data_IF_191559735365
#
_entry.id   IF_191559735365
#
_cell.length_a   1.000
_cell.length_b   1.000
_cell.length_c   1.000
_cell.angle_alpha   90.00
_cell.angle_beta   90.00
_cell.angle_gamma   90.00
#
_symmetry.space_group_name_H-M   'P 1'
#
loop_
_entity.id
_entity.type
_entity.pdbx_description
1 polymer ?
#
# COMPACT_ATOMS: atom_id res chain seq x y z
N UNK A 1 -13.72 -21.72 20.82
CA UNK A 1 -12.53 -21.35 20.18
C UNK A 1 -13.09 -20.79 19.13
N UNK A 2 -14.40 -20.69 18.57
CA UNK A 2 -15.07 -19.11 17.65
C UNK A 2 -14.62 -17.85 18.00
N UNK A 3 -14.79 -17.78 19.36
CA UNK A 3 -14.71 -16.06 19.64
C UNK A 3 -12.56 -15.92 19.54
N UNK A 4 -11.92 -16.90 19.59
CA UNK A 4 -10.46 -16.75 19.68
C UNK A 4 -10.04 -16.69 18.00
N UNK A 5 -11.10 -17.36 17.15
CA UNK A 5 -10.73 -16.86 15.55
C UNK A 5 -11.01 -15.59 14.97
N UNK A 6 -12.45 -15.18 15.86
CA UNK A 6 -12.76 -13.80 15.61
C UNK A 6 -11.79 -12.67 16.39
N UNK A 7 -11.41 -13.18 17.12
CA UNK A 7 -10.21 -12.00 17.82
C UNK A 7 -8.98 -12.00 16.75
N UNK A 8 -8.99 -12.86 16.22
CA UNK A 8 -7.66 -13.33 15.51
C UNK A 8 -7.85 -12.36 14.34
N UNK A 9 -8.84 -12.69 13.80
CA UNK A 9 -9.44 -11.64 12.44
C UNK A 9 -9.74 -10.14 12.04
N UNK A 10 -9.61 -9.93 13.71
CA UNK A 10 -9.93 -8.72 14.10
C UNK A 10 -8.06 -7.57 13.88
N UNK A 11 -7.32 -8.03 14.10
CA UNK A 11 -6.06 -7.95 13.63
C UNK A 11 -5.15 -7.74 12.30
N UNK A 12 -5.74 -6.86 11.16
CA UNK A 12 -5.23 -7.44 10.26
C UNK A 12 -4.95 -5.98 9.50
N UNK A 13 -4.14 -5.26 9.27
CA UNK A 13 -3.76 -4.32 8.79
C UNK A 13 -2.70 -4.17 6.68
N UNK A 14 -2.84 -3.47 6.63
CA UNK A 14 -2.65 -2.32 5.49
C UNK A 14 -1.69 -2.28 4.72
N UNK A 15 -1.27 -1.60 3.44
CA UNK A 15 -0.99 -1.23 2.60
C UNK A 15 -1.15 -0.54 1.25
N UNK A 16 -0.20 0.29 1.60
CA UNK A 16 -0.15 1.17 -0.27
C UNK A 16 -0.95 0.40 -1.43
N UNK A 17 -1.97 0.44 -1.66
CA UNK A 17 -2.26 -0.07 -2.89
C UNK A 17 -2.49 0.55 -4.48
N UNK A 18 -0.75 0.61 -4.61
CA UNK A 18 -0.20 0.98 -5.55
C UNK A 18 -0.84 0.13 -6.87
N UNK A 19 -0.79 -0.87 -6.42
CA UNK A 19 -1.30 -2.12 -7.70
C UNK A 19 -2.14 -3.07 -6.92
N UNK A 20 -3.36 -2.96 -7.66
CA UNK A 20 -4.21 -4.35 -6.72
C UNK A 20 -4.02 -5.55 -6.76
N UNK A 21 -2.90 -6.12 -7.52
CA UNK A 21 -2.17 -7.05 -7.31
C UNK A 21 -1.77 -7.51 -8.06
N UNK A 22 -0.60 -8.64 -8.16
CA UNK A 22 0.87 -8.56 -8.94
C UNK A 22 0.24 -9.35 -10.41
N UNK A 23 -1.19 -9.44 -10.09
CA UNK A 23 -1.49 -10.85 -10.87
C UNK A 23 -2.68 -10.12 -11.75
N UNK A 24 -2.81 -10.57 -12.70
CA UNK A 24 -3.79 -10.70 -14.37
C UNK A 24 -4.46 -9.82 -14.24
N UNK A 25 -5.17 -9.11 -15.09
CA UNK A 25 -6.21 -8.27 -15.15
C UNK A 25 -7.72 -9.27 -15.04
N UNK A 26 -8.93 -8.61 -15.00
CA UNK A 26 -9.59 -9.18 -14.53
C UNK A 26 -10.16 -10.01 -15.81
N UNK A 27 -11.00 -10.47 -16.26
CA UNK A 27 -11.69 -11.05 -17.43
C UNK A 27 -12.39 -9.46 -18.30
N UNK A 28 -12.84 -9.49 -19.40
CA UNK A 28 -13.39 -9.05 -19.97
C UNK A 28 -14.45 -8.18 -19.88
N UNK A 29 -15.44 -7.57 -19.44
CA UNK A 29 -16.25 -6.69 -18.84
C UNK A 29 -16.47 -7.17 -17.38
N UNK A 30 -15.34 -7.72 -16.36
CA UNK A 30 -15.71 -8.16 -15.00
C UNK A 30 -15.34 -7.12 -14.55
N UNK A 31 -16.12 -6.81 -13.55
CA UNK A 31 -15.66 -5.96 -12.32
C UNK A 31 -15.76 -6.70 -10.92
N UNK A 32 -14.56 -5.86 -10.32
CA UNK A 32 -14.53 -6.42 -8.45
C UNK A 32 -14.92 -5.29 -8.21
N UNK A 33 -14.98 -5.27 -6.85
CA UNK A 33 -15.03 -4.54 -5.57
C UNK A 33 -14.41 -5.16 -4.28
N UNK A 34 -13.93 -4.33 -3.68
CA UNK A 34 -12.68 -4.62 -2.50
C UNK A 34 -13.31 -3.80 -0.87
N UNK A 35 -13.71 -4.70 -0.20
CA UNK A 35 -13.59 -4.25 1.38
C UNK A 35 -13.07 -4.57 2.22
N UNK A 36 -11.72 -3.84 2.85
CA UNK A 36 -11.29 -4.56 4.01
C UNK A 36 -10.62 -3.38 4.99
N UNK A 37 -10.19 -3.90 6.44
CA UNK A 37 -9.98 -3.87 7.18
C UNK A 37 -8.35 -3.66 7.59
N UNK A 38 -7.80 -2.95 8.04
CA UNK A 38 -6.26 -2.66 8.39
C UNK A 38 -6.13 -2.35 9.45
N UNK A 39 -5.09 -2.65 10.17
CA UNK A 39 -4.03 -2.51 11.10
C UNK A 39 -2.81 -2.62 11.41
N UNK A 40 -2.10 -1.21 11.28
CA UNK A 40 -0.51 -1.15 11.28
C UNK A 40 0.02 -0.66 12.61
N UNK A 41 0.91 -0.91 13.40
CA UNK A 41 1.81 -0.59 14.13
C UNK A 41 3.31 -0.95 14.44
N UNK A 42 4.21 0.26 14.89
CA UNK A 42 5.41 0.64 15.25
C UNK A 42 5.44 0.53 16.52
N UNK A 43 6.38 0.82 16.90
CA UNK A 43 7.35 1.09 18.46
C UNK A 43 6.22 3.23 18.88
N UNK A 44 5.84 3.93 18.36
CA UNK A 44 6.11 5.40 17.66
C UNK A 44 4.40 4.96 18.05
N UNK A 45 3.81 4.25 16.87
CA UNK A 45 2.57 4.89 16.23
C UNK A 45 1.47 3.35 16.14
N UNK A 46 0.40 3.46 16.37
CA UNK A 46 -0.54 2.86 15.68
C UNK A 46 -2.00 3.64 14.92
N UNK A 47 -2.74 2.56 13.90
CA UNK A 47 -3.61 2.82 13.09
C UNK A 47 -4.61 1.71 12.78
N UNK A 48 -5.75 1.98 12.47
CA UNK A 48 -7.09 0.87 12.19
C UNK A 48 -7.71 1.73 11.04
N UNK A 49 -8.01 1.43 10.22
CA UNK A 49 -9.22 1.79 9.46
C UNK A 49 -9.67 0.68 8.43
N UNK A 50 -11.22 1.74 7.47
CA UNK A 50 -11.45 0.64 6.38
C UNK A 50 -10.93 1.56 4.91
N UNK A 51 -10.69 0.11 4.17
CA UNK A 51 -10.46 0.97 2.62
C UNK A 51 -11.86 -0.48 1.96
N UNK A 52 -11.73 0.53 0.88
CA UNK A 52 -12.59 0.25 0.01
C UNK A 52 -11.66 0.69 -1.81
N UNK A 53 -11.99 -0.37 -2.93
CA UNK A 53 -11.63 -0.12 -3.84
C UNK A 53 -12.73 -1.01 -4.62
N UNK A 54 -12.26 -0.51 -5.98
CA UNK A 54 -13.38 -1.23 -7.12
C UNK A 54 -12.44 -1.31 -8.40
N UNK A 55 -12.22 -2.30 -9.01
CA UNK A 55 -11.55 -2.57 -10.94
C UNK A 55 -12.73 -2.46 -11.96
N UNK A 56 -12.40 -2.23 -12.96
CA UNK A 56 -13.75 -2.78 -13.97
C UNK A 56 -12.48 -3.28 -14.92
N UNK A 57 -12.68 -4.36 -15.92
CA UNK A 57 -11.62 -4.35 -17.20
C UNK A 57 -12.65 -3.79 -18.33
N UNK A 58 -12.34 -2.42 -18.67
CA UNK A 58 -13.12 -1.86 -19.63
C UNK A 58 -12.82 -2.48 -20.89
N UNK A 59 -11.92 -3.10 -21.44
CA UNK A 59 -11.77 -4.08 -22.47
C UNK A 59 -10.53 -5.26 -22.33
N UNK A 60 -10.38 -5.85 -23.05
CA UNK A 60 -9.52 -7.14 -22.89
C UNK A 60 -8.15 -6.16 -22.38
N UNK A 61 -7.53 -5.57 -22.77
CA UNK A 61 -6.22 -5.02 -22.74
C UNK A 61 -6.40 -3.63 -21.58
N UNK A 62 -7.58 -2.98 -21.08
CA UNK A 62 -7.25 -2.15 -20.42
C UNK A 62 -8.79 -2.51 -18.88
N UNK A 63 -7.93 -2.17 -17.74
CA UNK A 63 -8.29 -2.40 -16.64
C UNK A 63 -7.89 -0.91 -16.02
N UNK A 64 -9.78 -0.42 -15.59
CA UNK A 64 -9.33 0.90 -14.41
C UNK A 64 -9.68 0.46 -13.54
N UNK A 65 -8.84 1.37 -12.08
CA UNK A 65 -9.32 1.29 -10.67
C UNK A 65 -9.65 2.36 -10.06
N UNK A 66 -10.44 2.17 -8.81
CA UNK A 66 -10.56 2.80 -7.78
C UNK A 66 -9.56 2.76 -6.40
N UNK A 67 -8.90 3.08 -6.08
CA UNK A 67 -8.19 2.33 -4.56
C UNK A 67 -7.95 3.50 -3.60
N UNK A 68 -7.54 2.92 -2.50
CA UNK A 68 -6.97 3.48 -1.31
C UNK A 68 -8.26 4.33 -0.62
N UNK A 69 -9.21 4.70 -1.07
CA UNK A 69 -10.18 5.61 -0.42
C UNK A 69 -10.89 4.57 0.84
N UNK A 70 -11.24 5.67 1.89
CA UNK A 70 -11.71 4.53 2.86
C UNK A 70 -11.88 5.19 4.18
N UNK A 71 -11.78 5.18 5.14
CA UNK A 71 -11.71 6.30 6.29
C UNK A 71 -10.51 5.38 7.64
N UNK A 72 -9.89 6.06 8.32
CA UNK A 72 -8.88 5.82 9.06
C UNK A 72 -9.87 6.19 10.62
N UNK A 73 -10.13 5.06 11.24
CA UNK A 73 -10.85 5.51 12.90
C UNK A 73 -9.81 6.02 13.80
N UNK A 74 -8.44 5.75 13.93
CA UNK A 74 -8.03 5.71 15.06
C UNK A 74 -6.58 5.96 14.69
N UNK A 75 -5.44 6.42 15.30
CA UNK A 75 -3.64 6.42 15.46
C UNK A 75 -3.32 7.05 16.48
N UNK A 76 -2.08 6.61 17.11
CA UNK A 76 -1.35 7.09 18.38
C UNK A 76 -0.52 7.00 18.58
N UNK A 77 0.50 8.08 19.21
CA UNK A 77 2.24 7.77 19.56
C UNK A 77 2.09 7.70 20.84
N UNK A 78 3.41 6.55 21.16
CA UNK A 78 3.48 6.23 22.70
C UNK A 78 4.04 7.63 23.23
N UNK A 79 4.22 8.95 22.99
CA UNK A 79 5.09 10.23 23.21
C UNK A 79 4.15 10.81 24.07
N UNK A 80 4.67 10.85 24.84
CA UNK A 80 3.81 12.03 26.47
C UNK A 80 3.15 13.53 25.44
N UNK A 81 4.60 14.00 24.70
CA UNK A 81 4.65 15.16 24.05
C UNK A 81 3.81 15.61 22.56
N UNK A 82 3.40 14.40 22.14
CA UNK A 82 3.12 13.99 21.14
C UNK A 82 1.58 13.74 21.03
N UNK A 83 0.64 14.63 19.90
CA UNK A 83 -0.82 14.84 20.08
C UNK A 83 -1.23 13.34 19.62
N UNK A 84 -2.42 13.31 19.84
CA UNK A 84 -3.48 12.63 19.67
C UNK A 84 -3.76 12.30 18.30
N UNK A 85 -4.08 10.83 18.01
CA UNK A 85 -3.96 10.25 16.44
C UNK A 85 -4.84 11.45 15.62
N UNK A 86 -4.54 10.86 14.29
CA UNK A 86 -5.66 11.87 13.02
C UNK A 86 -7.06 10.63 12.71
N UNK A 87 -8.09 10.81 12.66
CA UNK A 87 -9.49 10.28 12.25
C UNK A 87 -9.71 11.19 11.03
N UNK A 88 -9.62 10.36 9.76
CA UNK A 88 -10.51 10.79 8.59
C UNK A 88 -10.69 10.16 7.40
N UNK A 89 -11.45 10.93 6.64
CA UNK A 89 -11.54 10.11 4.84
C UNK A 89 -9.65 10.29 4.53
N UNK A 90 -9.50 8.89 3.82
CA UNK A 90 -7.79 8.97 2.82
C UNK A 90 -8.09 9.46 1.59
N UNK A 91 -6.56 9.21 1.13
CA UNK A 91 -6.96 9.55 -0.37
C UNK A 91 -7.40 8.78 -1.74
N UNK A 92 -7.80 9.19 -2.55
CA UNK A 92 -8.49 8.13 -3.61
C UNK A 92 -7.37 8.19 -4.52
N UNK A 93 -6.89 7.01 -5.12
CA UNK A 93 -5.99 6.51 -5.99
C UNK A 93 -7.03 6.13 -7.14
N UNK A 94 -6.40 6.61 -8.50
CA UNK A 94 -7.29 6.22 -9.82
C UNK A 94 -5.99 5.65 -10.85
N UNK A 95 -6.24 4.26 -10.95
CA UNK A 95 -5.16 3.24 -11.43
C UNK A 95 -5.68 2.70 -13.14
N UNK A 96 -4.84 2.21 -13.79
CA UNK A 96 -5.16 1.71 -14.92
C UNK A 96 -3.84 0.66 -15.20
N UNK A 97 -4.23 0.02 -15.76
CA UNK A 97 -3.96 -0.69 -16.16
C UNK A 97 -4.00 -1.28 -17.45
N UNK A 98 -2.74 -1.70 -18.53
CA UNK A 98 -2.94 -1.74 -20.00
C UNK A 98 -1.75 -2.94 -20.56
N UNK A 99 -2.52 -4.60 -20.88
CA UNK A 99 -1.95 -5.29 -21.10
C UNK A 99 -1.19 -5.41 -22.53
N UNK A 100 0.13 -5.71 -22.47
CA UNK A 100 0.61 -5.57 -23.90
C UNK A 100 0.12 -7.13 -24.23
N UNK A 101 0.45 -8.21 -23.48
CA UNK A 101 0.09 -9.53 -23.29
C UNK A 101 -0.44 -10.59 -22.33
N UNK A 102 -0.60 -11.65 -22.23
CA UNK A 102 -1.44 -11.90 -21.64
C UNK A 102 -0.67 -11.96 -19.57
N UNK A 103 0.60 -12.28 -20.35
CA UNK A 103 1.95 -12.12 -18.74
C UNK A 103 2.07 -10.59 -18.19
N UNK A 104 2.50 -9.77 -19.47
CA UNK A 104 2.71 -8.14 -19.07
C UNK A 104 2.10 -7.14 -19.21
N UNK A 105 2.21 -6.55 -18.17
CA UNK A 105 1.01 -5.34 -18.14
C UNK A 105 2.13 -3.97 -17.77
N UNK A 106 1.61 -2.54 -18.34
CA UNK A 106 1.63 -1.45 -17.75
C UNK A 106 0.45 -0.74 -16.74
N UNK A 107 1.13 -0.18 -15.71
CA UNK A 107 0.18 0.44 -14.86
C UNK A 107 0.48 2.17 -15.06
N UNK A 108 -0.68 2.73 -14.56
CA UNK A 108 -0.32 4.11 -13.96
C UNK A 108 -1.42 4.59 -12.79
N UNK A 109 -1.25 4.89 -11.87
CA UNK A 109 -2.23 5.54 -10.92
C UNK A 109 -1.34 6.85 -10.29
N UNK A 110 -3.01 7.15 -10.27
CA UNK A 110 -2.72 8.52 -9.61
C UNK A 110 -3.14 8.90 -8.61
N UNK A 111 -2.70 9.47 -7.78
CA UNK A 111 -3.53 9.72 -6.14
C UNK A 111 -4.37 10.74 -5.99
N UNK A 112 -5.53 11.29 -6.01
CA UNK A 112 -5.97 12.19 -5.77
C UNK A 112 -6.13 12.81 -3.96
N UNK A 113 -5.35 13.77 -3.53
CA UNK A 113 -5.17 13.92 -2.34
C UNK A 113 -6.73 14.46 -1.75
N UNK A 114 -7.44 13.92 -1.58
CA UNK A 114 -9.07 14.28 -0.52
C UNK A 114 -9.14 14.16 0.49
N UNK A 115 -8.30 13.42 1.16
CA UNK A 115 -8.01 13.31 2.58
C UNK A 115 -7.57 14.31 3.30
N UNK A 116 -7.94 13.81 4.85
CA UNK A 116 -7.75 14.78 5.87
C UNK A 116 -6.05 14.55 6.03
N UNK A 117 -5.22 15.72 5.78
CA UNK A 117 -4.02 15.98 5.62
C UNK A 117 -3.89 15.86 7.06
N UNK A 118 -4.39 16.74 7.97
CA UNK A 118 -3.83 17.66 9.47
C UNK A 118 -4.33 16.42 10.16
N UNK A 119 -3.30 16.30 11.07
CA UNK A 119 -3.71 15.41 12.43
C UNK A 119 -3.92 16.66 13.58
N UNK A 120 -4.14 15.75 14.73
CA UNK A 120 -4.03 16.95 15.83
C UNK A 120 -2.63 16.90 16.27
N UNK A 121 -1.53 17.76 15.98
CA UNK A 121 -0.44 17.99 16.95
C UNK A 121 0.69 16.93 16.13
N UNK A 122 1.66 17.51 16.36
CA UNK A 122 3.17 16.84 16.28
C UNK A 122 3.41 15.60 16.14
N UNK A 123 3.79 14.40 15.23
CA UNK A 123 4.29 13.06 15.48
C UNK A 123 3.01 12.07 15.33
N UNK A 124 1.52 12.88 14.90
CA UNK A 124 0.60 11.72 14.61
C UNK A 124 0.56 11.43 12.96
N UNK A 125 0.18 10.52 12.94
CA UNK A 125 -0.15 9.90 11.49
C UNK A 125 -1.63 10.07 11.05
N UNK A 126 -1.67 11.20 10.00
CA UNK A 126 -2.50 11.62 9.43
C UNK A 126 -3.57 10.58 8.61
N UNK A 127 -4.54 10.63 8.07
CA UNK A 127 -5.32 9.59 6.83
C UNK A 127 -4.67 9.65 5.76
N UNK A 128 -4.11 11.30 5.73
CA UNK A 128 -3.98 11.06 3.82
C UNK A 128 -2.27 12.18 4.18
N UNK A 129 -1.82 11.64 3.22
CA UNK A 129 -0.49 12.46 2.94
C UNK A 129 -0.86 13.92 2.60
N UNK A 130 -2.00 13.86 1.87
CA UNK A 130 -1.79 15.93 1.32
C UNK A 130 -1.39 15.94 -0.45
N UNK A 131 -0.81 14.94 -0.43
CA UNK A 131 0.20 14.58 -1.49
C UNK A 131 -0.28 14.18 -2.70
N UNK A 132 -0.45 14.96 -4.21
CA UNK A 132 -0.61 14.32 -4.92
C UNK A 132 0.74 13.74 -5.80
N UNK A 133 0.41 12.48 -6.02
CA UNK A 133 1.29 11.98 -6.85
C UNK A 133 1.32 11.13 -8.29
N UNK A 134 2.24 10.45 -8.86
CA UNK A 134 1.59 9.21 -10.08
C UNK A 134 2.96 8.54 -9.86
N UNK A 135 2.52 7.05 -9.87
CA UNK A 135 3.15 6.08 -9.67
C UNK A 135 2.86 4.91 -11.03
N UNK A 136 3.82 4.93 -11.95
CA UNK A 136 4.14 4.10 -13.05
C UNK A 136 4.48 3.16 -13.26
N UNK A 137 4.75 2.04 -13.57
CA UNK A 137 5.63 1.02 -14.17
C UNK A 137 5.24 -0.59 -14.54
N UNK A 138 5.71 -1.29 -14.92
CA UNK A 138 5.32 -2.52 -15.74
C UNK A 138 5.44 -3.37 -14.51
N UNK A 139 4.17 -4.88 -14.99
CA UNK A 139 4.30 -5.72 -14.50
C UNK A 139 4.20 -7.26 -14.65
N UNK A 140 4.87 -8.28 -14.43
CA UNK A 140 5.02 -9.60 -15.10
C UNK A 140 4.24 -10.38 -14.16
N UNK A 141 3.40 -11.61 -14.87
CA UNK A 141 3.09 -12.32 -13.95
C UNK A 141 3.14 -13.74 -14.62
N UNK A 142 3.27 -14.87 -14.28
CA UNK A 142 3.03 -16.26 -15.03
C UNK A 142 2.61 -17.03 -13.82
N UNK A 143 1.95 -18.26 -14.49
CA UNK A 143 2.00 -19.72 -13.96
C UNK A 143 3.36 -20.32 -14.29
N UNK A 144 3.70 -21.18 -12.71
CA UNK A 144 4.69 -22.35 -12.53
C UNK A 144 4.75 -23.55 -13.25
N UNK A 145 4.61 -23.62 -14.79
CA UNK A 145 4.42 -24.77 -15.54
C UNK A 145 4.84 -25.96 -14.35
N UNK A 146 6.10 -26.30 -13.57
CA UNK A 146 6.61 -27.00 -13.01
C UNK A 146 5.97 -27.43 -11.71
N UNK A 147 5.06 -26.46 -11.40
CA UNK A 147 4.68 -26.91 -10.03
C UNK A 147 2.61 -26.31 -10.11
N UNK A 148 1.82 -27.25 -10.26
CA UNK A 148 0.38 -27.06 -10.36
C UNK A 148 0.01 -26.37 -8.92
N UNK A 149 -0.79 -25.29 -9.80
CA UNK A 149 -0.93 -23.92 -8.47
C UNK A 149 -0.25 -23.03 -8.19
N UNK A 150 1.41 -22.89 -8.51
CA UNK A 150 2.03 -22.08 -8.16
C UNK A 150 1.72 -21.22 -9.56
N UNK A 151 2.04 -19.69 -9.31
CA UNK A 151 2.29 -18.69 -9.88
C UNK A 151 3.33 -17.78 -9.46
N UNK A 152 3.28 -16.35 -9.82
CA UNK A 152 4.49 -15.42 -9.53
C UNK A 152 3.90 -14.34 -10.10
N UNK A 153 4.16 -13.01 -9.50
CA UNK A 153 4.09 -12.18 -10.10
C UNK A 153 4.87 -11.28 -9.77
N UNK A 154 5.59 -10.09 -10.61
CA UNK A 154 6.29 -9.19 -10.17
C UNK A 154 6.37 -7.72 -10.54
N UNK A 155 6.70 -6.62 -10.20
CA UNK A 155 6.10 -5.04 -10.76
C UNK A 155 7.69 -4.50 -10.48
N UNK A 156 7.96 -3.58 -11.42
CA UNK A 156 8.79 -2.39 -11.40
C UNK A 156 7.90 -0.97 -11.53
N UNK A 157 8.52 0.04 -10.80
CA UNK A 157 7.92 1.33 -11.15
C UNK A 157 8.62 2.68 -10.57
N UNK A 158 8.11 3.40 -10.73
CA UNK A 158 8.65 4.86 -10.82
C UNK A 158 7.60 5.47 -10.10
N UNK A 159 7.47 6.09 -8.47
CA UNK A 159 6.83 6.77 -8.09
C UNK A 159 7.42 8.37 -8.09
N UNK A 160 6.51 9.17 -8.61
CA UNK A 160 7.09 10.58 -8.49
C UNK A 160 5.16 11.49 -7.44
N UNK A 161 6.06 12.30 -6.27
CA UNK A 161 4.85 12.91 -5.34
C UNK A 161 5.49 14.05 -5.99
N UNK A 162 4.36 15.06 -5.84
CA UNK A 162 4.17 16.57 -6.60
C UNK A 162 4.41 17.18 -4.84
N UNK A 163 4.98 18.39 -4.86
CA UNK A 163 5.09 19.23 -3.84
C UNK A 163 3.96 19.37 -3.14
N UNK A 164 3.88 19.05 -1.81
CA UNK A 164 2.77 19.65 -0.87
C UNK A 164 3.45 20.61 0.14
N UNK A 165 2.84 21.44 0.71
CA UNK A 165 3.36 22.77 1.48
C UNK A 165 4.67 22.55 1.37
N UNK A 166 5.56 22.43 1.89
CA UNK A 166 6.74 22.85 2.06
C UNK A 166 8.11 21.24 2.01
N UNK A 167 7.28 20.48 1.30
CA UNK A 167 7.97 19.14 1.37
C UNK A 167 7.63 18.59 -0.16
N UNK A 168 8.68 18.23 -0.86
CA UNK A 168 8.47 17.33 -2.09
C UNK A 168 9.42 15.27 -1.96
N UNK A 169 8.45 14.81 -1.78
CA UNK A 169 8.91 13.81 -2.08
C UNK A 169 9.72 13.03 -2.94
N UNK A 170 9.98 13.77 -3.91
CA UNK A 170 10.95 13.45 -4.93
C UNK A 170 10.65 11.75 -5.65
N UNK A 171 11.43 11.43 -6.15
CA UNK A 171 11.58 10.35 -7.02
C UNK A 171 12.10 8.98 -5.90
N UNK A 172 11.27 8.11 -6.30
CA UNK A 172 10.68 6.40 -5.75
C UNK A 172 10.97 5.66 -6.61
N UNK A 173 11.78 4.43 -6.64
CA UNK A 173 11.99 3.45 -7.44
C UNK A 173 11.08 2.48 -6.73
N UNK A 174 10.67 1.13 -6.57
CA UNK A 174 9.89 0.42 -6.54
C UNK A 174 10.44 -1.08 -6.97
N UNK A 175 10.37 -2.12 -6.54
CA UNK A 175 10.65 -3.44 -7.25
C UNK A 175 10.03 -4.47 -6.01
N UNK A 176 9.25 -5.50 -6.67
CA UNK A 176 8.29 -6.32 -5.78
C UNK A 176 8.28 -7.77 -6.64
N UNK A 177 7.55 -8.47 -5.69
CA UNK A 177 7.25 -9.56 -6.13
C UNK A 177 6.30 -10.70 -5.37
N UNK A 178 5.75 -11.39 -5.74
CA UNK A 178 4.79 -12.15 -5.01
C UNK A 178 5.03 -13.58 -5.91
N UNK A 179 4.49 -14.91 -4.71
CA UNK A 179 4.45 -15.75 -4.72
C UNK A 179 2.86 -17.03 -4.23
N UNK A 180 2.16 -16.84 -5.29
CA UNK A 180 0.96 -17.45 -4.94
C UNK A 180 1.38 -19.17 -5.19
N UNK A 181 0.26 -19.96 -4.13
CA UNK A 181 -0.12 -20.99 -4.52
C UNK A 181 -1.44 -21.23 -3.80
N UNK A 182 -2.12 -22.13 -4.96
CA UNK A 182 -3.26 -22.41 -4.75
C UNK A 182 -2.99 -24.30 -4.47
N UNK A 183 -3.70 -24.75 -3.30
CA UNK A 183 -3.91 -25.77 -3.24
C UNK A 183 -4.64 -26.70 -3.52
N UNK A 184 -4.28 -27.83 -3.99
CA UNK A 184 -5.00 -28.78 -4.67
C UNK A 184 -6.01 -29.59 -3.81
N UNK A 185 -6.15 -29.27 -3.20
CA UNK A 185 -7.57 -30.18 -1.81
C UNK A 185 -8.41 -28.98 -1.27
N UNK A 186 -7.78 -27.71 -1.06
CA UNK A 186 -8.50 -26.72 -0.73
C UNK A 186 -8.77 -25.50 -1.65
N UNK A 187 -9.88 -24.58 -1.52
CA UNK A 187 -10.30 -23.14 -1.75
C UNK A 187 -9.42 -22.60 -1.42
N UNK A 188 -7.78 -22.55 -0.90
CA UNK A 188 -6.90 -21.86 -0.34
C UNK A 188 -6.02 -21.30 -0.99
N UNK A 189 -5.33 -19.92 -1.58
CA UNK A 189 -4.31 -20.05 -2.26
C UNK A 189 -3.20 -19.09 -1.21
N UNK A 190 -2.41 -19.66 -1.08
CA UNK A 190 -1.05 -19.03 0.12
C UNK A 190 -0.48 -17.72 -0.84
N UNK A 191 0.04 -16.89 -0.22
CA UNK A 191 0.99 -16.01 -0.86
C UNK A 191 1.90 -15.23 0.18
N UNK A 192 3.01 -15.40 -0.35
CA UNK A 192 4.09 -14.64 -0.36
C UNK A 192 5.01 -13.67 -0.95
N UNK A 193 5.44 -12.34 -0.32
CA UNK A 193 5.76 -11.41 -1.53
C UNK A 193 6.37 -10.50 -0.71
N UNK A 194 7.75 -10.06 -1.41
CA UNK A 194 8.36 -8.78 -0.81
C UNK A 194 8.46 -7.54 -1.79
N UNK A 195 8.53 -6.19 -1.08
CA UNK A 195 8.75 -5.16 -2.06
C UNK A 195 9.78 -4.12 -1.46
N UNK A 196 11.02 -3.71 -2.27
CA UNK A 196 11.85 -2.95 -1.94
C UNK A 196 11.36 -1.56 -3.13
N UNK A 197 11.96 0.00 -2.00
CA UNK A 197 11.60 0.76 -2.10
C UNK A 197 12.81 1.38 -2.01
N UNK A 198 13.09 2.72 -3.16
CA UNK A 198 14.54 3.66 -2.94
C UNK A 198 13.68 5.03 -3.28
N UNK A 199 13.87 5.56 -2.58
CA UNK A 199 13.93 7.03 -2.61
C UNK A 199 14.88 8.17 -2.84
N UNK A 200 14.87 8.87 -4.07
CA UNK A 200 15.84 9.87 -4.43
C UNK A 200 15.44 11.24 -4.64
N UNK A 201 16.26 12.43 -4.23
CA UNK A 201 16.01 14.03 -5.12
C UNK A 201 14.32 14.46 -3.65
N UNK A 202 14.79 13.89 -2.65
CA UNK A 202 14.03 14.62 -1.26
C UNK A 202 14.24 16.15 -1.26
N UNK A 203 13.32 17.05 -1.08
CA UNK A 203 13.48 18.59 -0.97
C UNK A 203 12.67 19.03 -0.34
N UNK A 204 13.31 19.86 0.93
CA UNK A 204 12.24 20.55 1.62
C UNK A 204 12.51 22.10 1.21
N UNK A 205 11.67 23.01 1.27
CA UNK A 205 11.00 24.19 1.47
C UNK A 205 10.95 25.21 2.52
N UNK A 206 11.63 26.56 2.48
CA UNK A 206 11.48 27.53 3.89
C UNK A 206 10.40 28.47 3.02
N UNK A 207 9.33 29.28 3.77
CA UNK A 207 8.71 30.06 2.39
C UNK A 207 8.40 30.08 0.98
N UNK A 208 8.59 28.70 0.74
CA UNK A 208 8.29 28.69 -0.65
C UNK A 208 10.14 28.63 -1.43
N UNK A 209 10.80 28.67 -0.55
CA UNK A 209 12.45 28.54 -1.66
C UNK A 209 12.85 27.06 -1.29
N UNK A 210 13.47 26.88 -2.26
CA UNK A 210 14.01 25.64 -1.47
C UNK A 210 15.44 25.58 -0.68
N UNK A 211 15.17 24.67 0.67
CA UNK A 211 16.07 25.02 1.41
C UNK A 211 18.16 24.17 1.10
N UNK A 212 18.38 25.06 1.07
CA UNK A 212 19.79 24.82 0.56
C UNK A 212 20.83 23.70 1.80
N UNK A 213 19.95 23.84 2.82
CA UNK A 213 20.61 22.79 3.88
C UNK A 213 20.22 21.49 3.04
N UNK A 214 21.60 21.14 3.01
CA UNK A 214 21.44 19.82 2.67
C UNK A 214 21.52 19.02 3.58
N UNK A 215 20.14 18.07 3.55
CA UNK A 215 19.32 16.83 4.46
C UNK A 215 20.48 15.83 3.97
N UNK A 216 21.11 15.49 4.89
CA UNK A 216 22.33 14.65 4.56
C UNK A 216 22.04 14.06 4.19
N UNK A 217 20.73 13.23 4.14
CA UNK A 217 20.05 11.53 3.23
C UNK A 217 19.38 11.85 2.25
N UNK A 218 19.98 12.45 1.00
CA UNK A 218 19.33 12.91 0.26
C UNK A 218 18.30 11.43 -0.57
N UNK A 219 18.38 10.17 0.02
CA UNK A 219 18.17 8.94 0.06
C UNK A 219 17.52 7.96 1.25
N UNK A 220 16.98 7.30 0.92
CA UNK A 220 16.14 6.38 1.80
C UNK A 220 15.57 5.21 1.21
N UNK A 221 15.73 4.26 1.69
CA UNK A 221 15.01 2.18 1.55
C UNK A 221 14.00 2.20 2.37
N UNK A 222 13.08 1.75 1.85
CA UNK A 222 11.73 0.67 2.83
C UNK A 222 12.11 -0.66 2.24
N UNK A 223 12.00 -1.87 3.03
CA UNK A 223 12.05 -3.07 2.63
C UNK A 223 10.37 -3.50 3.42
N UNK A 224 9.68 -4.20 2.55
CA UNK A 224 8.43 -4.45 3.09
C UNK A 224 8.26 -6.04 2.45
N UNK A 225 7.67 -6.58 3.40
CA UNK A 225 7.19 -8.49 3.09
C UNK A 225 6.12 -8.64 3.79
N UNK A 226 5.50 -9.42 3.00
CA UNK A 226 4.19 -9.97 3.39
C UNK A 226 4.03 -11.73 3.10
N UNK A 227 3.04 -12.24 4.14
CA UNK A 227 2.60 -13.85 3.97
C UNK A 227 1.10 -13.24 4.25
N UNK A 228 0.23 -14.30 3.23
CA UNK A 228 -0.91 -14.08 3.62
C UNK A 228 -1.79 -15.80 3.27
N UNK A 229 -2.88 -15.77 3.26
CA UNK A 229 -3.19 -16.15 2.49
C UNK A 229 -4.94 -15.96 1.50
N UNK A 230 -5.56 -16.36 0.70
CA UNK A 230 -7.05 -15.93 -0.01
C UNK A 230 -7.72 -17.42 0.09
N UNK A 231 -8.95 -16.79 0.85
CA UNK A 231 -9.67 -17.88 0.98
C UNK A 231 -11.16 -17.73 -0.17
N UNK A 232 -11.10 -18.47 -0.82
CA UNK A 232 -12.25 -18.39 -2.46
C UNK A 232 -13.48 -19.37 -1.92
N UNK A 233 -14.06 -18.22 -1.27
CA UNK A 233 -15.90 -18.88 -0.69
C UNK A 233 -16.54 -19.48 -1.82
N UNK A 234 -16.30 -18.91 -3.56
CA UNK A 234 -16.66 -19.30 -4.40
C UNK A 234 -15.91 -18.63 -5.61
N UNK A 235 -16.75 -18.37 -6.90
CA UNK A 235 -15.64 -18.11 -7.99
C UNK A 235 -15.81 -16.63 -7.80
N UNK A 236 -17.11 -16.00 -7.41
CA UNK A 236 -17.11 -14.24 -7.42
C UNK A 236 -17.04 -13.54 -5.98
N UNK A 237 -16.60 -14.49 -5.08
CA UNK A 237 -16.01 -13.80 -3.49
C UNK A 237 -15.13 -15.18 -2.99
N UNK A 238 -13.73 -13.59 -2.79
CA UNK A 238 -13.09 -14.49 -1.79
C UNK A 238 -12.19 -13.27 -0.27
N UNK A 239 -12.22 -14.11 0.52
CA UNK A 239 -11.84 -13.70 2.23
C UNK A 239 -9.86 -13.59 2.18
N UNK A 240 -9.20 -12.61 1.73
CA UNK A 240 -7.53 -12.23 1.87
C UNK A 240 -7.30 -11.54 3.38
N UNK A 241 -6.53 -12.87 3.97
CA UNK A 241 -5.73 -12.26 5.11
C UNK A 241 -4.42 -12.14 5.06
N UNK A 242 -3.58 -10.96 5.30
CA UNK A 242 -1.89 -10.69 5.52
C UNK A 242 -1.62 -10.52 6.59
N UNK A 243 -0.36 -10.65 7.13
CA UNK A 243 0.55 -10.44 7.79
C UNK A 243 1.40 -9.62 7.13
N UNK A 244 2.03 -8.22 7.56
CA UNK A 244 2.92 -7.50 6.18
C UNK A 244 4.05 -6.49 7.65
N UNK A 245 4.82 -7.28 7.57
CA UNK A 245 6.22 -6.34 8.14
C UNK A 245 6.95 -5.29 6.71
N UNK A 246 7.35 -4.71 7.88
CA UNK A 246 8.06 -2.91 7.19
C UNK A 246 9.48 -2.85 7.80
N UNK A 247 10.38 -2.44 7.32
CA UNK A 247 11.48 -1.78 7.98
C UNK A 247 12.11 -0.57 6.70
N UNK A 248 11.78 0.55 7.67
CA UNK A 248 12.48 1.74 6.89
C UNK A 248 13.85 2.13 7.31
N UNK A 249 14.57 2.47 6.56
CA UNK A 249 15.81 3.12 6.98
C UNK A 249 15.83 4.55 6.68
N UNK A 250 15.37 5.25 7.04
CA UNK A 250 15.23 6.70 7.23
C UNK A 250 16.22 7.46 8.45
N UNK A 251 16.99 8.00 7.85
CA UNK A 251 17.78 8.64 8.78
C UNK A 251 17.30 10.22 8.67
N UNK A 252 16.23 10.58 9.60
CA UNK A 252 15.55 12.07 9.88
C UNK A 252 16.79 12.59 10.59
N UNK A 253 17.80 13.68 10.43
CA UNK A 253 17.82 14.63 11.49
C UNK A 253 17.23 15.94 10.64
N UNK A 254 16.52 16.10 11.98
CA UNK A 254 15.78 17.21 12.00
C UNK A 254 16.24 18.75 11.96
N UNK A 255 16.60 19.49 11.90
CA UNK A 255 16.89 21.08 11.74
C UNK A 255 17.26 21.20 13.29
N UNK A 256 16.92 21.02 14.16
CA UNK A 256 16.99 21.20 15.82
C UNK A 256 17.84 20.13 16.04
N UNK A 257 18.05 18.72 15.55
CA UNK A 257 18.84 17.59 16.09
C UNK A 257 18.19 16.84 16.96
N UNK A 258 16.65 17.26 16.50
CA UNK A 258 15.68 16.50 16.85
C UNK A 258 15.11 14.97 16.19
N UNK A 259 15.11 13.72 15.96
CA UNK A 259 14.80 12.93 14.81
C UNK A 259 13.49 12.70 15.09
N UNK A 260 12.93 13.26 14.04
CA UNK A 260 11.38 12.93 14.17
C UNK A 260 11.34 11.42 13.61
N UNK A 261 10.35 10.37 14.14
CA UNK A 261 10.28 9.14 13.77
C UNK A 261 8.80 9.43 12.92
N UNK A 262 9.10 9.44 11.76
CA UNK A 262 7.81 9.55 10.72
C UNK A 262 7.55 7.72 10.51
N UNK A 263 8.51 7.32 10.33
CA UNK A 263 8.58 6.01 9.72
C UNK A 263 9.75 4.95 9.85
N UNK A 264 8.98 3.68 11.16
CA UNK A 264 9.96 3.61 12.05
C UNK A 264 9.50 1.45 11.44
N UNK A 265 9.96 0.28 11.87
CA UNK A 265 9.95 -0.57 11.80
C UNK A 265 8.68 -0.79 11.99
N UNK A 266 7.37 -1.28 11.09
CA UNK A 266 6.40 -1.84 11.64
C UNK A 266 5.54 -3.30 10.70
N UNK A 267 4.93 -3.31 11.74
CA UNK A 267 4.12 -4.35 11.43
C UNK A 267 2.51 -4.58 11.19
N UNK A 268 1.77 -5.25 10.38
CA UNK A 268 0.83 -4.86 9.73
C UNK A 268 -0.27 -6.08 9.82
N UNK A 269 -1.11 -6.21 9.63
CA UNK A 269 -2.36 -6.87 8.62
C UNK A 269 -3.23 -6.75 8.02
N UNK A 270 -4.00 -7.79 7.36
CA UNK A 270 -4.85 -6.84 6.40
C UNK A 270 -6.00 -8.05 6.08
N UNK A 271 -7.39 -7.50 6.29
CA UNK A 271 -8.45 -8.46 5.65
C UNK A 271 -8.95 -7.80 4.79
N UNK A 272 -8.93 -8.60 3.44
CA UNK A 272 -9.88 -8.27 2.77
C UNK A 272 -11.09 -8.87 2.32
N UNK A 273 -12.03 -8.62 2.01
CA UNK A 273 -13.64 -9.27 0.97
C UNK A 273 -13.28 -8.45 -0.20
N UNK A 274 -13.64 -9.65 -1.41
CA UNK A 274 -13.54 -9.41 -2.92
C UNK A 274 -14.89 -10.12 -3.02
N UNK A 275 -15.41 -8.79 -4.00
CA UNK A 275 -16.24 -9.50 -4.71
C UNK A 275 -16.58 -9.07 -6.06
N UNK A 276 -16.68 -10.50 -7.46
CA UNK A 276 -16.77 -10.12 -8.83
C UNK A 276 -17.95 -10.30 -9.25
N UNK A 277 -18.00 -9.65 -10.26
CA UNK A 277 -19.12 -9.38 -10.99
C UNK A 277 -19.14 -9.51 -12.70
#
# INVERSE_FOLDING_TARGET
>A
MIKKIILLAAMIATSSFATWDYFGLLQNNQGSVKAGLYYDKDDDWSQMGLKVGARMNATPQLELSLQGFGYQFWGETDCDACAEGGSGIRDLVIGARFALDPELYFFLDFNLPIGKDKAKGTGTTAPSSGEMYIYAGAQHHRDINAIKGAAYGTEAGVFWGFRHHNKERGLETRFGGEFDYKLPAAPVTLLVGAQFWLRVFRSEYDNGVKSDAKLHDDWSTQFKCWFGATFNINENVSLNGQIIARSQNLKKKAVDGNSIPMEGDALGFNLDFEFKF
#
